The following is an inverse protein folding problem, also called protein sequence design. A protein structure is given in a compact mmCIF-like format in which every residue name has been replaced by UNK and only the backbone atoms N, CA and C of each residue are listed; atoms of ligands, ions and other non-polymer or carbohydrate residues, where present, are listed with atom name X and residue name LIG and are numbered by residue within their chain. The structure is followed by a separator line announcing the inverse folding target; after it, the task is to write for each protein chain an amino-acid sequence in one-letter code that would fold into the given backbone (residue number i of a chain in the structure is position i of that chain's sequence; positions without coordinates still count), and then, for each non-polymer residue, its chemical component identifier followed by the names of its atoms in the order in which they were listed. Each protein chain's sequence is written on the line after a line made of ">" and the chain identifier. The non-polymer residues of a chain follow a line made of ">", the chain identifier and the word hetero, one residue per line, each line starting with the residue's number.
data_IF_942068108923
#
_entry.id   IF_942068108923
#
_cell.length_a   1.000
_cell.length_b   1.000
_cell.length_c   1.000
_cell.angle_alpha   90.00
_cell.angle_beta   90.00
_cell.angle_gamma   90.00
#
_symmetry.space_group_name_H-M   'P 1'
#
loop_
_entity.id
_entity.type
_entity.pdbx_description
1 polymer ?
#
# COMPACT_ATOMS: atom_id res chain seq x y z
N UNK A 1 -13.22 2.41 -28.85
CA UNK A 1 -12.07 1.98 -28.44
C UNK A 1 -11.79 1.45 -27.32
N UNK A 2 -11.80 -0.06 -26.94
CA UNK A 2 -11.95 -0.16 -25.82
C UNK A 2 -10.18 0.23 -25.02
N UNK A 3 -10.30 0.98 -24.31
CA UNK A 3 -9.11 1.59 -23.27
C UNK A 3 -9.07 0.41 -21.88
N UNK A 4 -7.89 -0.29 -21.83
CA UNK A 4 -7.29 -1.04 -20.94
C UNK A 4 -7.12 0.05 -19.60
N UNK A 5 -8.32 -0.72 -19.07
CA UNK A 5 -8.02 0.09 -17.13
C UNK A 5 -6.34 -0.40 -16.93
N UNK A 6 -5.70 0.06 -16.23
CA UNK A 6 -4.91 0.18 -15.23
C UNK A 6 -5.05 -0.81 -14.13
N UNK A 7 -4.56 -1.46 -13.69
CA UNK A 7 -4.62 -2.25 -12.53
C UNK A 7 -3.32 -1.95 -11.71
N UNK A 8 -3.95 -2.28 -10.51
CA UNK A 8 -2.56 -1.96 -9.20
C UNK A 8 -2.52 -3.04 -8.38
N UNK A 9 -1.40 -2.86 -7.33
CA UNK A 9 -1.24 -4.08 -6.31
C UNK A 9 -1.11 -2.56 -5.60
N UNK A 10 -1.01 -3.04 -4.13
CA UNK A 10 -0.69 -2.51 -3.08
C UNK A 10 0.62 -3.24 -2.37
N UNK A 11 1.41 -2.09 -1.83
CA UNK A 11 2.63 -2.77 -1.38
C UNK A 11 2.82 -1.95 0.19
N UNK A 12 2.92 -2.36 1.43
CA UNK A 12 2.98 -2.12 2.36
C UNK A 12 4.77 -2.32 2.58
N UNK A 13 5.26 -1.64 3.23
CA UNK A 13 6.97 -2.37 3.84
C UNK A 13 7.41 -1.51 5.54
N UNK A 14 7.70 -2.52 6.22
CA UNK A 14 8.40 -1.81 7.17
C UNK A 14 9.72 -2.34 7.12
N UNK A 15 10.93 -1.56 7.08
CA UNK A 15 11.95 -1.59 7.20
C UNK A 15 12.61 -2.00 9.10
N UNK A 16 13.49 -2.82 9.71
CA UNK A 16 14.37 -2.63 11.00
C UNK A 16 15.11 -1.60 11.33
N UNK A 17 14.93 -0.63 10.93
CA UNK A 17 15.68 0.65 10.94
C UNK A 17 15.27 1.31 12.50
N UNK A 18 16.15 1.74 13.23
CA UNK A 18 15.54 1.92 14.74
C UNK A 18 14.24 2.40 15.09
N UNK A 19 13.65 2.47 15.94
CA UNK A 19 12.45 2.06 15.76
C UNK A 19 12.14 3.89 16.11
N UNK A 20 12.94 4.18 16.53
CA UNK A 20 12.67 6.32 16.55
C UNK A 20 12.78 7.01 15.23
N UNK A 21 13.08 6.14 13.87
CA UNK A 21 12.85 6.49 12.68
C UNK A 21 11.75 6.29 11.90
N UNK A 22 10.86 5.09 12.31
CA UNK A 22 9.90 4.59 11.75
C UNK A 22 8.37 5.49 12.26
N UNK A 23 8.13 5.80 10.72
CA UNK A 23 7.06 6.90 10.92
C UNK A 23 5.59 5.81 11.29
N UNK A 24 5.42 4.92 10.41
CA UNK A 24 4.00 4.42 10.34
C UNK A 24 4.34 2.58 10.35
N UNK A 25 3.50 2.01 11.00
CA UNK A 25 3.14 0.86 10.84
C UNK A 25 2.38 0.43 9.42
N UNK A 26 3.08 -1.38 9.22
CA UNK A 26 2.43 -2.18 8.05
C UNK A 26 0.57 -1.22 7.79
N UNK A 27 0.14 -1.63 8.85
CA UNK A 27 -1.38 -1.60 8.92
C UNK A 27 -1.73 -0.13 9.01
N UNK A 28 -1.09 1.34 9.23
CA UNK A 28 -1.43 2.37 9.15
C UNK A 28 -1.10 2.91 8.05
N UNK A 29 -0.12 2.01 6.86
CA UNK A 29 0.15 1.94 5.35
C UNK A 29 -0.93 1.93 4.98
N UNK A 30 -1.07 0.55 4.71
CA UNK A 30 -2.49 -0.10 4.32
C UNK A 30 -3.71 0.97 4.33
N UNK A 31 -4.26 1.13 5.56
CA UNK A 31 -4.99 2.10 5.73
C UNK A 31 -5.45 3.00 4.65
N UNK A 32 -3.87 4.12 4.62
CA UNK A 32 -4.01 5.03 3.86
C UNK A 32 -4.13 4.61 2.31
N UNK A 33 -3.39 3.52 1.90
CA UNK A 33 -3.48 3.45 0.56
C UNK A 33 -4.22 2.94 -0.18
N UNK A 34 -5.47 2.24 1.19
CA UNK A 34 -7.02 1.50 0.88
C UNK A 34 -7.84 2.80 0.39
N UNK A 35 -7.75 3.83 1.60
CA UNK A 35 -8.75 5.55 1.15
C UNK A 35 -8.44 5.55 -0.02
N UNK A 36 -7.00 5.83 -0.38
CA UNK A 36 -6.61 6.53 -1.87
C UNK A 36 -7.23 5.69 -2.95
N UNK A 37 -7.13 4.27 -2.93
CA UNK A 37 -7.65 3.74 -3.72
C UNK A 37 -9.30 3.98 -4.04
N UNK A 38 -9.55 4.36 -2.85
CA UNK A 38 -11.15 4.09 -2.77
C UNK A 38 -11.70 5.77 -3.33
N UNK A 39 -10.73 6.87 -2.81
CA UNK A 39 -11.26 8.36 -3.66
C UNK A 39 -10.87 8.13 -4.85
N UNK A 40 -10.42 7.35 -4.85
CA UNK A 40 -9.29 7.82 -6.76
C UNK A 40 -9.89 6.71 -7.89
N UNK A 41 -10.94 5.88 -7.34
CA UNK A 41 -11.66 4.87 -7.85
C UNK A 41 -10.60 3.52 -8.90
N UNK A 42 -9.87 3.50 -7.76
CA UNK A 42 -8.13 2.53 -8.20
C UNK A 42 -8.77 1.12 -8.47
N UNK A 43 -8.44 0.27 -9.37
CA UNK A 43 -8.59 -1.41 -9.01
C UNK A 43 -7.31 -1.70 -8.31
N UNK A 44 -7.82 -2.04 -7.56
CA UNK A 44 -6.40 -3.27 -6.37
C UNK A 44 -6.74 -4.70 -6.65
N UNK A 45 -5.60 -5.29 -7.04
CA UNK A 45 -5.61 -6.79 -7.48
C UNK A 45 -5.26 -7.38 -6.33
N UNK A 46 -4.08 -7.06 -5.43
CA UNK A 46 -3.69 -7.94 -4.48
C UNK A 46 -2.92 -6.91 -3.78
N UNK A 47 -2.85 -7.33 -2.26
CA UNK A 47 -1.70 -6.14 -1.62
C UNK A 47 -0.99 -7.47 -1.09
N UNK A 48 0.40 -6.51 -0.79
CA UNK A 48 1.32 -7.13 -0.34
C UNK A 48 2.36 -6.24 0.71
N UNK A 49 2.33 -7.60 1.78
CA UNK A 49 3.19 -7.27 2.84
C UNK A 49 4.68 -7.28 3.40
N UNK A 50 5.53 -6.69 3.49
CA UNK A 50 6.79 -7.27 3.35
C UNK A 50 7.32 -6.63 5.58
N UNK A 51 7.45 -6.88 6.07
CA UNK A 51 8.06 -6.98 7.50
C UNK A 51 9.46 -7.24 7.23
N UNK A 52 10.88 -6.40 7.20
CA UNK A 52 12.27 -7.10 7.41
C UNK A 52 12.53 -6.60 8.53
N UNK A 53 12.45 -8.10 9.49
CA UNK A 53 13.05 -8.09 10.86
C UNK A 53 14.95 -7.50 11.21
#
# INVERSE_FOLDING_TARGET
>A
MNMLKPKYFLYARKSTEDDDHQIMSIEAQLFELREYARRENVKILAEFTEAKS
#
